data_IF_300981579803
#
_entry.id   IF_300981579803
#
_cell.length_a   1.000
_cell.length_b   1.000
_cell.length_c   1.000
_cell.angle_alpha   90.00
_cell.angle_beta   90.00
_cell.angle_gamma   90.00
#
_symmetry.space_group_name_H-M   'P 1'
#
loop_
_entity.id
_entity.type
_entity.pdbx_description
1 polymer ?
#
# COMPACT_ATOMS: atom_id res chain seq x y z
N UNK A 1 -24.10 -11.92 -22.25
CA UNK A 1 -23.77 -10.99 -21.57
C UNK A 1 -21.86 -10.81 -21.47
N UNK A 2 -21.67 -9.84 -21.63
CA UNK A 2 -19.85 -9.80 -21.62
C UNK A 2 -19.94 -8.39 -21.17
N UNK A 3 -18.52 -7.93 -20.75
CA UNK A 3 -18.16 -6.76 -20.64
C UNK A 3 -16.67 -6.52 -21.40
N UNK A 4 -16.91 -5.14 -21.53
CA UNK A 4 -16.25 -4.40 -22.50
C UNK A 4 -15.65 -3.44 -22.24
N UNK A 5 -14.03 -3.12 -21.93
CA UNK A 5 -13.85 -1.67 -21.99
C UNK A 5 -13.44 -0.92 -23.19
N UNK A 6 -14.04 -0.05 -23.42
CA UNK A 6 -14.11 1.01 -24.30
C UNK A 6 -13.33 2.46 -24.88
N UNK A 7 -12.15 2.03 -25.11
CA UNK A 7 -11.01 2.87 -24.95
C UNK A 7 -11.23 4.17 -25.69
N UNK A 8 -12.39 4.59 -26.39
CA UNK A 8 -12.61 5.72 -26.93
C UNK A 8 -13.21 6.92 -26.14
N UNK A 9 -14.20 6.14 -25.27
CA UNK A 9 -14.92 7.16 -24.50
C UNK A 9 -14.87 6.84 -23.01
N UNK A 10 -13.51 6.07 -22.48
CA UNK A 10 -12.88 5.58 -21.11
C UNK A 10 -13.94 4.92 -20.22
N UNK A 11 -15.19 4.12 -20.78
CA UNK A 11 -15.52 3.38 -19.95
C UNK A 11 -15.46 1.92 -19.81
N UNK A 12 -16.15 0.79 -19.02
CA UNK A 12 -16.40 -0.26 -18.97
C UNK A 12 -17.96 -0.43 -19.24
N UNK A 13 -18.47 -1.27 -20.01
CA UNK A 13 -19.53 -1.51 -20.89
C UNK A 13 -20.23 -2.95 -20.16
N UNK A 14 -21.37 -3.12 -20.04
CA UNK A 14 -21.79 -4.46 -19.73
C UNK A 14 -22.50 -4.48 -20.95
N UNK A 15 -22.50 -5.52 -21.72
CA UNK A 15 -23.48 -5.69 -23.44
C UNK A 15 -24.02 -6.79 -22.99
N UNK A 16 -25.60 -6.72 -23.38
CA UNK A 16 -26.34 -7.88 -23.41
C UNK A 16 -27.15 -8.06 -25.04
N UNK A 17 -26.72 -8.93 -25.71
CA UNK A 17 -27.61 -9.41 -26.90
C UNK A 17 -29.39 -9.96 -26.26
N UNK A 18 -29.95 -9.73 -27.21
CA UNK A 18 -31.37 -10.42 -26.93
C UNK A 18 -31.83 -10.21 -28.58
N UNK A 19 -32.09 -12.20 -28.93
CA UNK A 19 -33.20 -11.91 -30.41
C UNK A 19 -34.49 -11.73 -29.97
N UNK A 20 -34.97 -10.79 -30.91
CA UNK A 20 -36.94 -10.82 -30.67
C UNK A 20 -37.55 -11.23 -31.84
N UNK A 21 -37.66 -11.96 -32.02
CA UNK A 21 -38.76 -12.74 -33.05
C UNK A 21 -40.23 -11.68 -33.48
N UNK A 22 -40.60 -11.41 -34.39
CA UNK A 22 -41.90 -10.52 -34.78
C UNK A 22 -43.00 -11.75 -35.08
N UNK A 23 -43.89 -12.02 -34.24
CA UNK A 23 -44.99 -13.14 -34.43
C UNK A 23 -45.86 -12.72 -35.58
N UNK A 24 -45.93 -11.46 -35.78
CA UNK A 24 -46.40 -11.58 -36.96
C UNK A 24 -46.33 -11.67 -38.41
N UNK A 25 -44.88 -11.33 -38.73
CA UNK A 25 -44.17 -11.43 -39.74
C UNK A 25 -42.83 -12.80 -39.58
N UNK A 26 -42.74 -13.04 -38.50
CA UNK A 26 -41.42 -14.24 -38.48
C UNK A 26 -40.17 -13.18 -38.83
N UNK A 27 -40.01 -11.54 -38.73
CA UNK A 27 -39.09 -11.07 -38.94
C UNK A 27 -38.57 -10.93 -37.46
N UNK A 28 -36.94 -11.33 -37.29
CA UNK A 28 -35.82 -11.24 -36.49
C UNK A 28 -34.98 -10.54 -36.06
N UNK A 29 -35.08 -9.28 -34.79
CA UNK A 29 -34.15 -8.01 -34.14
C UNK A 29 -33.67 -8.81 -33.73
N UNK A 30 -32.17 -8.20 -33.57
CA UNK A 30 -31.27 -8.45 -32.70
C UNK A 30 -31.38 -7.10 -31.30
N UNK A 31 -32.03 -7.12 -30.33
CA UNK A 31 -31.81 -5.43 -29.40
C UNK A 31 -30.00 -5.93 -28.85
N UNK A 32 -29.58 -5.14 -28.79
CA UNK A 32 -28.06 -4.99 -27.95
C UNK A 32 -28.64 -3.57 -26.68
N UNK A 33 -28.02 -3.92 -25.23
CA UNK A 33 -28.75 -3.64 -24.29
C UNK A 33 -27.06 -3.29 -24.02
N UNK A 34 -26.32 -2.11 -23.86
CA UNK A 34 -24.95 -1.41 -22.86
C UNK A 34 -25.69 -0.59 -21.87
N UNK A 35 -24.78 -0.98 -20.95
CA UNK A 35 -25.19 -0.18 -19.64
C UNK A 35 -23.49 -0.01 -18.87
N UNK A 36 -23.40 1.52 -18.81
CA UNK A 36 -22.05 1.79 -18.39
C UNK A 36 -21.85 0.92 -16.85
N UNK A 37 -20.58 0.72 -16.71
CA UNK A 37 -20.42 -0.40 -15.68
C UNK A 37 -19.52 0.08 -14.55
N UNK A 38 -18.76 1.92 -15.15
CA UNK A 38 -17.39 1.59 -14.77
C UNK A 38 -17.61 2.53 -13.34
N UNK A 39 -18.76 3.17 -12.72
CA UNK A 39 -18.66 3.11 -11.28
C UNK A 39 -18.80 2.41 -10.38
N UNK A 40 -19.28 1.08 -10.56
CA UNK A 40 -20.08 -0.10 -9.95
C UNK A 40 -18.35 -0.73 -10.05
N UNK A 41 -17.54 -1.05 -10.63
CA UNK A 41 -16.44 -1.74 -11.08
C UNK A 41 -15.26 -1.18 -9.93
N UNK A 42 -15.23 0.69 -10.04
CA UNK A 42 -14.29 1.40 -9.37
C UNK A 42 -14.47 1.00 -7.47
N UNK A 43 -16.29 0.86 -7.21
CA UNK A 43 -16.73 0.91 -6.08
C UNK A 43 -15.91 -0.62 -5.63
N UNK A 44 -16.43 -2.08 -6.45
CA UNK A 44 -15.92 -3.18 -6.06
C UNK A 44 -14.39 -3.22 -6.11
N UNK A 45 -13.92 -2.72 -6.71
CA UNK A 45 -12.38 -2.77 -6.83
C UNK A 45 -11.95 -2.39 -5.02
N UNK A 46 -12.08 -0.49 -5.20
CA UNK A 46 -12.54 -0.52 -3.37
C UNK A 46 -12.59 -0.99 -2.74
N UNK A 47 -13.72 -1.84 -2.77
CA UNK A 47 -14.41 -2.53 -1.54
C UNK A 47 -13.51 -4.05 -1.50
N UNK A 48 -13.06 -4.59 -2.39
CA UNK A 48 -11.61 -5.67 -2.32
C UNK A 48 -10.90 -5.41 -2.18
N UNK A 49 -10.03 -3.81 -2.06
CA UNK A 49 -8.97 -2.92 -1.50
C UNK A 49 -9.28 -3.58 0.22
N UNK A 50 -10.45 -2.92 0.58
CA UNK A 50 -10.76 -2.52 2.02
C UNK A 50 -10.67 -4.14 2.77
N UNK A 51 -11.53 -4.85 2.13
CA UNK A 51 -11.45 -6.53 2.97
C UNK A 51 -9.89 -7.36 2.67
N UNK A 52 -9.30 -6.75 1.72
CA UNK A 52 -8.05 -7.29 1.53
C UNK A 52 -7.06 -6.72 2.74
N UNK A 53 -7.22 -5.62 3.13
CA UNK A 53 -6.17 -5.06 4.08
C UNK A 53 -6.94 -5.04 5.07
N UNK A 54 -7.98 -5.42 5.49
CA UNK A 54 -8.42 -5.88 6.98
C UNK A 54 -8.23 -7.16 7.04
N UNK A 55 -8.21 -8.52 6.30
CA UNK A 55 -7.37 -9.99 5.97
C UNK A 55 -6.41 -9.51 6.71
N UNK A 56 -5.49 -8.46 5.57
CA UNK A 56 -4.10 -8.45 6.04
C UNK A 56 -3.51 -8.41 7.62
N UNK A 57 -4.25 -7.41 8.51
CA UNK A 57 -4.50 -7.01 9.74
C UNK A 57 -4.18 -8.16 10.61
N UNK A 58 -5.44 -8.89 10.16
CA UNK A 58 -6.07 -9.56 10.92
C UNK A 58 -5.05 -10.87 11.02
N UNK A 59 -4.41 -11.23 9.78
CA UNK A 59 -3.29 -12.38 10.05
C UNK A 59 -2.44 -12.05 10.26
N UNK A 60 -1.72 -10.39 10.44
CA UNK A 60 -0.89 -10.71 11.21
C UNK A 60 -0.91 -10.36 12.58
N UNK A 61 -2.24 -10.06 13.02
CA UNK A 61 -2.35 -10.01 14.76
C UNK A 61 -2.70 -11.48 15.17
N UNK A 62 -2.65 -12.71 14.04
CA UNK A 62 -2.65 -14.09 14.41
C UNK A 62 -1.72 -14.34 14.47
N UNK A 63 -0.25 -14.14 13.58
CA UNK A 63 0.51 -14.60 13.55
C UNK A 63 1.14 -13.86 14.95
N UNK A 64 1.18 -12.85 15.24
CA UNK A 64 1.98 -11.93 15.98
C UNK A 64 1.92 -12.48 18.01
N UNK A 65 0.49 -12.91 18.09
CA UNK A 65 -0.35 -13.18 18.93
C UNK A 65 0.44 -14.85 19.16
N UNK A 66 1.10 -15.51 17.97
CA UNK A 66 1.40 -17.00 18.23
C UNK A 66 2.94 -17.29 18.61
N UNK A 67 3.63 -15.88 18.38
CA UNK A 67 4.64 -16.11 19.21
C UNK A 67 5.02 -16.02 20.25
N UNK A 68 6.57 -16.85 20.66
CA UNK A 68 6.71 -16.78 21.85
C UNK A 68 7.35 -15.85 22.67
N UNK A 69 7.75 -15.18 22.34
CA UNK A 69 8.28 -13.92 23.06
C UNK A 69 7.79 -12.45 22.29
N UNK A 70 7.80 -10.66 22.67
CA UNK A 70 7.48 -9.69 22.02
C UNK A 70 8.06 -9.78 21.12
N UNK A 71 9.60 -9.78 21.18
CA UNK A 71 10.45 -9.51 20.18
C UNK A 71 10.24 -10.16 18.80
N UNK A 72 9.87 -11.96 19.17
CA UNK A 72 9.38 -12.95 17.66
C UNK A 72 8.14 -11.98 17.55
N UNK A 73 6.93 -11.56 18.27
CA UNK A 73 6.16 -11.14 17.39
C UNK A 73 6.40 -10.02 16.92
N UNK A 74 7.05 -8.90 17.19
CA UNK A 74 7.90 -7.88 16.23
C UNK A 74 8.83 -8.50 14.59
N UNK A 75 9.55 -8.87 15.08
CA UNK A 75 10.22 -9.82 13.46
C UNK A 75 9.18 -10.41 12.54
N UNK A 76 8.43 -11.36 12.99
CA UNK A 76 7.07 -11.94 12.49
C UNK A 76 6.33 -11.11 11.74
N UNK A 77 6.12 -9.88 12.47
CA UNK A 77 5.02 -8.56 11.86
C UNK A 77 5.79 -7.50 10.72
N UNK A 78 6.92 -7.39 10.68
CA UNK A 78 7.84 -6.94 9.84
C UNK A 78 7.82 -7.59 8.74
N UNK A 79 8.31 -8.86 8.59
CA UNK A 79 8.21 -10.15 7.89
C UNK A 79 7.12 -10.10 7.00
N UNK A 80 5.88 -10.38 7.78
CA UNK A 80 4.54 -10.12 7.39
C UNK A 80 4.20 -8.87 6.50
N UNK A 81 4.73 -7.43 7.05
CA UNK A 81 4.12 -6.36 6.68
C UNK A 81 5.01 -6.48 5.26
N UNK A 82 6.68 -6.62 5.54
CA UNK A 82 7.03 -6.83 4.16
C UNK A 82 6.89 -7.44 3.07
N UNK A 83 6.73 -8.56 3.45
CA UNK A 83 5.99 -9.25 2.17
C UNK A 83 4.68 -9.30 1.70
N UNK A 84 3.53 -8.81 2.50
CA UNK A 84 2.54 -8.30 2.23
C UNK A 84 1.78 -6.86 1.27
N UNK A 85 3.07 -5.97 1.36
CA UNK A 85 3.38 -4.95 0.90
C UNK A 85 4.11 -5.01 -0.40
N UNK A 86 5.08 -5.99 -0.57
CA UNK A 86 6.01 -5.92 -1.41
C UNK A 86 7.22 -4.74 -1.08
N UNK A 87 7.53 -4.98 -0.16
CA UNK A 87 8.09 -3.50 0.25
C UNK A 87 9.40 -4.43 0.25
N UNK A 88 10.63 -3.79 0.35
CA UNK A 88 11.92 -4.15 0.48
C UNK A 88 12.79 -3.67 2.09
N UNK A 89 12.26 -3.15 2.55
CA UNK A 89 12.40 -3.21 3.99
C UNK A 89 11.61 -2.73 4.58
N UNK A 90 11.40 -3.28 5.76
CA UNK A 90 10.64 -2.86 7.49
C UNK A 90 11.22 -2.25 8.31
N UNK A 91 11.24 -1.54 9.45
CA UNK A 91 11.83 -0.88 10.59
C UNK A 91 11.02 -1.05 11.63
N UNK A 92 11.33 -0.63 12.60
CA UNK A 92 11.18 -0.07 14.21
C UNK A 92 12.35 0.93 14.64
N UNK A 93 11.82 2.38 14.52
CA UNK A 93 12.96 3.08 15.65
C UNK A 93 12.28 3.60 16.71
N UNK A 94 13.57 3.31 17.90
CA UNK A 94 13.26 3.67 18.91
C UNK A 94 13.81 4.98 19.58
N UNK A 95 13.31 5.74 20.16
CA UNK A 95 13.88 6.68 21.14
C UNK A 95 14.91 6.30 22.03
N UNK A 96 15.92 6.48 22.06
CA UNK A 96 16.94 5.96 23.34
C UNK A 96 16.86 6.97 23.87
N UNK A 97 17.69 6.55 25.07
CA UNK A 97 18.08 7.77 26.55
C UNK A 97 18.08 8.98 26.53
N UNK A 98 19.38 9.18 25.19
CA UNK A 98 19.94 9.91 24.47
C UNK A 98 18.83 11.03 23.72
N UNK A 99 17.83 10.91 23.83
CA UNK A 99 16.59 11.67 22.66
C UNK A 99 17.20 10.92 21.18
N UNK A 100 17.90 10.30 20.56
CA UNK A 100 18.30 10.15 19.66
C UNK A 100 17.16 8.43 19.44
N UNK A 101 17.20 8.59 17.61
CA UNK A 101 16.38 7.53 17.18
C UNK A 101 17.48 5.72 17.10
N UNK A 102 16.82 5.35 17.23
CA UNK A 102 17.74 3.78 16.95
C UNK A 102 16.84 2.76 16.11
N UNK A 103 17.40 2.39 15.10
CA UNK A 103 16.53 1.30 14.57
C UNK A 103 16.45 -0.32 14.94
N UNK A 104 15.64 -0.39 16.13
CA UNK A 104 15.84 -1.49 17.04
C UNK A 104 15.54 -2.66 16.72
N UNK A 105 14.42 -2.91 15.38
CA UNK A 105 13.93 -3.68 14.48
C UNK A 105 14.46 -3.27 12.94
N UNK A 106 14.54 -4.75 12.19
CA UNK A 106 14.59 -4.38 10.59
C UNK A 106 14.32 -5.90 10.20
N UNK A 107 13.64 -6.19 9.22
CA UNK A 107 12.97 -7.16 8.70
C UNK A 107 13.90 -6.59 7.00
N UNK A 108 13.98 -7.48 5.98
CA UNK A 108 14.91 -7.04 4.56
C UNK A 108 14.45 -8.38 3.94
N UNK A 109 14.06 -7.91 2.06
CA UNK A 109 13.98 -9.04 1.12
C UNK A 109 14.87 -9.43 0.65
N UNK A 110 15.14 -10.53 0.31
CA UNK A 110 15.81 -11.38 -0.20
C UNK A 110 16.84 -10.62 -1.18
N UNK A 111 18.15 -10.95 -0.89
CA UNK A 111 18.76 -9.67 -1.68
C UNK A 111 19.17 -8.40 -1.67
N UNK A 112 18.44 -7.59 -0.72
CA UNK A 112 18.24 -6.52 -0.15
C UNK A 112 19.38 -6.07 1.19
N UNK A 113 20.24 -5.10 1.11
CA UNK A 113 21.06 -5.63 2.28
C UNK A 113 20.63 -4.58 3.19
N UNK A 114 21.05 -4.58 4.78
CA UNK A 114 20.30 -4.44 6.02
C UNK A 114 21.34 -3.42 6.51
N UNK A 115 20.33 -2.38 6.92
CA UNK A 115 20.53 -0.64 7.44
C UNK A 115 20.87 -0.50 8.73
N UNK A 116 20.13 -1.87 9.68
CA UNK A 116 20.56 -1.36 11.23
C UNK A 116 21.12 -1.16 12.02
N UNK A 117 22.45 -1.63 11.71
CA UNK A 117 23.76 -0.78 12.25
C UNK A 117 24.19 0.62 11.56
N UNK A 118 23.90 0.81 10.56
CA UNK A 118 24.34 2.13 10.13
C UNK A 118 22.93 2.99 10.18
N UNK A 119 21.95 2.66 11.07
CA UNK A 119 20.91 3.50 11.21
C UNK A 119 20.40 4.16 13.13
N UNK A 120 22.15 3.90 13.93
CA UNK A 120 21.71 4.02 14.98
C UNK A 120 21.99 5.49 15.98
N UNK A 121 21.94 6.00 16.51
CA UNK A 121 22.17 7.30 17.11
C UNK A 121 21.67 8.18 16.72
N UNK A 122 20.45 8.37 15.75
CA UNK A 122 20.31 9.08 14.53
C UNK A 122 19.81 10.70 15.44
N UNK A 123 20.35 11.61 15.06
CA UNK A 123 20.19 13.19 15.01
C UNK A 123 18.51 13.60 15.64
N UNK A 124 17.69 14.18 16.83
CA UNK A 124 16.58 14.20 16.57
C UNK A 124 16.35 15.47 15.70
N UNK A 125 17.07 16.02 15.23
CA UNK A 125 16.92 17.05 13.71
C UNK A 125 16.86 16.35 12.82
N UNK A 126 17.16 15.25 12.30
CA UNK A 126 16.38 14.17 10.86
C UNK A 126 15.26 14.01 10.94
N UNK A 127 14.12 13.37 12.20
CA UNK A 127 13.08 12.90 12.42
C UNK A 127 12.12 14.35 13.22
N UNK A 128 12.89 15.67 13.17
CA UNK A 128 11.77 16.02 13.96
C UNK A 128 10.54 16.96 13.19
N UNK A 129 10.43 16.59 12.03
CA UNK A 129 9.70 17.46 11.38
C UNK A 129 8.37 16.25 11.30
N UNK A 130 9.01 14.67 11.14
CA UNK A 130 8.08 13.54 11.11
C UNK A 130 7.38 13.12 12.50
N UNK A 131 8.12 13.15 13.75
CA UNK A 131 7.44 13.47 15.30
C UNK A 131 6.41 14.24 15.34
N UNK A 132 6.82 15.50 14.57
CA UNK A 132 5.70 16.47 14.63
C UNK A 132 4.48 16.19 13.88
N UNK A 133 4.58 15.26 12.49
CA UNK A 133 3.26 15.23 12.00
C UNK A 133 2.38 14.00 13.27
N UNK A 134 3.22 12.96 13.24
CA UNK A 134 2.80 11.83 14.47
C UNK A 134 1.85 11.93 15.47
N UNK A 135 2.59 13.31 15.98
CA UNK A 135 1.51 14.10 17.20
C UNK A 135 -0.01 14.55 16.84
N UNK A 136 0.32 14.59 15.71
CA UNK A 136 -1.05 15.39 14.61
C UNK A 136 -1.98 14.04 14.52
N UNK A 137 -1.35 12.95 14.75
CA UNK A 137 -2.26 11.89 13.83
C UNK A 137 -1.82 11.52 12.73
N UNK A 138 -0.88 12.50 11.74
CA UNK A 138 -1.03 12.06 11.02
C UNK A 138 0.42 10.59 10.25
N UNK A 139 0.84 10.50 9.26
CA UNK A 139 1.40 9.72 8.63
C UNK A 139 2.30 10.37 7.11
N UNK A 140 3.11 9.38 7.18
CA UNK A 140 4.06 10.06 6.02
C UNK A 140 4.26 8.82 4.82
N UNK A 141 3.67 9.59 3.65
CA UNK A 141 3.65 8.48 2.27
C UNK A 141 4.15 9.21 1.34
N UNK A 142 5.17 9.00 0.92
CA UNK A 142 5.69 9.41 -0.72
C UNK A 142 5.82 8.30 -1.59
N UNK A 143 5.63 8.39 -2.58
CA UNK A 143 5.53 7.31 -4.10
C UNK A 143 7.03 7.48 -4.30
N UNK A 144 7.45 8.85 -4.43
CA UNK A 144 9.32 9.33 -5.31
C UNK A 144 9.56 9.90 -4.01
N UNK A 145 10.73 9.65 -3.93
CA UNK A 145 11.36 10.32 -2.60
C UNK A 145 11.91 11.65 -3.18
N UNK A 146 11.68 12.69 -4.72
CA UNK A 146 11.81 13.63 -4.96
C UNK A 146 10.87 14.54 -4.42
N UNK A 147 10.06 14.07 -3.68
CA UNK A 147 8.36 14.93 -3.37
C UNK A 147 8.90 15.30 -2.31
N UNK A 148 9.92 15.01 -1.41
CA UNK A 148 10.35 14.98 -0.04
C UNK A 148 11.42 16.64 0.03
N UNK A 149 12.26 16.36 -1.02
CA UNK A 149 13.50 17.28 -1.45
C UNK A 149 13.30 18.62 -0.89
N UNK A 150 12.08 19.47 -1.31
CA UNK A 150 12.36 20.75 -0.78
C UNK A 150 11.63 20.93 0.47
N UNK A 151 10.70 20.33 0.68
CA UNK A 151 10.46 20.37 2.17
C UNK A 151 10.60 19.79 3.71
N UNK A 152 11.77 18.56 2.89
CA UNK A 152 12.44 18.06 4.28
C UNK A 152 13.73 17.31 3.39
N UNK A 153 14.74 18.62 2.98
CA UNK A 153 15.84 18.22 3.03
C UNK A 153 16.73 17.33 3.75
N UNK A 154 16.60 17.34 5.00
CA UNK A 154 17.66 16.59 6.04
C UNK A 154 17.44 14.80 5.19
N UNK A 155 15.80 14.53 5.82
CA UNK A 155 15.45 13.44 5.55
C UNK A 155 15.57 12.98 3.60
N UNK A 156 15.68 13.81 3.14
CA UNK A 156 15.79 13.52 1.51
C UNK A 156 17.15 13.13 1.31
N UNK A 157 18.04 13.82 2.14
CA UNK A 157 19.80 13.19 1.74
C UNK A 157 19.83 12.21 2.99
N UNK A 158 19.36 11.57 3.96
CA UNK A 158 19.89 10.43 4.32
C UNK A 158 18.49 9.14 3.88
N UNK A 159 17.44 9.09 3.50
CA UNK A 159 17.00 8.42 2.92
C UNK A 159 17.47 8.23 1.13
N UNK A 160 18.00 9.19 0.79
CA UNK A 160 18.82 8.63 -0.24
C UNK A 160 20.23 8.18 0.05
N UNK A 161 21.34 7.98 1.08
CA UNK A 161 22.05 7.07 1.22
C UNK A 161 21.63 5.86 1.02
N UNK A 162 20.40 5.62 1.83
CA UNK A 162 19.92 4.38 1.64
C UNK A 162 19.22 3.46 0.54
N UNK A 163 19.44 4.32 -0.61
CA UNK A 163 18.48 3.69 -1.90
C UNK A 163 17.26 3.88 -1.59
N UNK A 164 16.20 4.37 -0.89
CA UNK A 164 15.06 4.44 -0.27
C UNK A 164 14.48 5.58 -1.60
N UNK A 165 13.75 5.01 -2.58
CA UNK A 165 12.55 5.43 -3.70
C UNK A 165 11.47 6.00 -3.10
N UNK A 166 10.73 4.93 -2.08
CA UNK A 166 9.01 5.11 -1.80
C UNK A 166 9.11 4.86 -0.35
N UNK A 167 7.97 5.72 0.66
CA UNK A 167 8.43 4.89 1.90
C UNK A 167 6.71 5.54 2.49
N UNK A 168 6.47 4.64 3.41
CA UNK A 168 5.02 4.84 4.48
C UNK A 168 5.82 4.34 5.73
N UNK A 169 5.25 5.48 6.70
CA UNK A 169 5.96 5.74 7.86
C UNK A 169 4.47 5.84 8.65
#
# INVERSE_FOLDING_TARGET
EWHYYNPIIDRYLMLKDTLIEDSANGKKYRVELGVDISEKRTQDGVIQKYQNMEFMINEGLRIALQAATPEQSIEVILEYLGNSLNGERTYIFERNERGRDDNTYEWVAEGISREKENLQDIPPEICAHWYRMFQEGKFIVFKDLEEIRESDPLQYENLKRQNIHSLVV
#
